data_IF_926018675671
#
_entry.id   IF_926018675671
#
_cell.length_a   1.000
_cell.length_b   1.000
_cell.length_c   1.000
_cell.angle_alpha   90.00
_cell.angle_beta   90.00
_cell.angle_gamma   90.00
#
_symmetry.space_group_name_H-M   'P 1'
#
loop_
_entity.id
_entity.type
_entity.pdbx_description
1 polymer ?
#
# COMPACT_ATOMS: atom_id res chain seq x y z
N UNK A 1 2.92 -3.62 17.69
CA UNK A 1 2.59 -2.44 17.54
C UNK A 1 3.65 -1.78 16.41
N UNK A 2 3.18 -1.04 16.09
CA UNK A 2 3.54 -0.85 14.15
C UNK A 2 4.38 0.42 14.64
N UNK A 3 5.49 0.16 13.62
CA UNK A 3 6.65 0.88 13.35
C UNK A 3 6.94 1.74 12.39
N UNK A 4 5.55 2.44 11.80
CA UNK A 4 5.55 3.41 11.11
C UNK A 4 3.88 4.39 11.93
N UNK A 5 4.53 5.89 11.94
CA UNK A 5 3.66 6.43 12.38
C UNK A 5 1.94 6.85 11.49
N UNK A 6 1.16 6.82 11.91
CA UNK A 6 -0.06 6.55 11.55
C UNK A 6 -0.45 7.64 10.66
N UNK A 7 0.44 8.83 10.80
CA UNK A 7 -0.26 10.20 10.21
C UNK A 7 0.46 10.00 8.72
N UNK A 8 1.50 9.54 8.68
CA UNK A 8 2.30 9.43 7.40
C UNK A 8 1.73 7.69 6.32
N UNK A 9 0.57 7.03 7.52
CA UNK A 9 -0.06 6.05 7.17
C UNK A 9 -0.98 6.64 6.06
N UNK A 10 -1.96 7.64 6.92
CA UNK A 10 -3.14 8.51 6.48
C UNK A 10 -2.62 9.26 5.32
N UNK A 11 -1.29 10.01 5.25
CA UNK A 11 -0.75 10.77 3.94
C UNK A 11 -0.84 10.24 2.71
N UNK A 12 -0.13 8.80 3.15
CA UNK A 12 -0.15 7.85 1.55
C UNK A 12 -1.23 7.79 1.34
N UNK A 13 -2.41 7.03 2.15
CA UNK A 13 -3.83 6.98 1.77
C UNK A 13 -4.38 7.56 1.01
N UNK A 14 -4.38 8.79 1.46
CA UNK A 14 -4.65 10.09 0.71
C UNK A 14 -4.40 10.38 -0.58
N UNK A 15 -3.09 10.76 -0.63
CA UNK A 15 -2.72 10.92 -2.03
C UNK A 15 -2.48 9.68 -2.93
N UNK A 16 -2.62 8.37 -2.62
CA UNK A 16 -3.18 7.01 -3.43
C UNK A 16 -4.25 7.18 -3.90
N UNK A 17 -5.34 7.48 -3.05
CA UNK A 17 -6.83 8.14 -3.06
C UNK A 17 -7.01 8.95 -4.14
N UNK A 18 -5.78 9.78 -4.62
CA UNK A 18 -5.92 11.31 -4.81
C UNK A 18 -5.90 10.69 -6.90
N UNK A 19 -4.54 10.05 -6.66
CA UNK A 19 -3.97 9.17 -8.00
C UNK A 19 -4.96 8.53 -8.27
N UNK A 20 -5.64 7.23 -7.70
CA UNK A 20 -6.67 6.70 -8.32
C UNK A 20 -7.64 7.52 -8.85
N UNK A 21 -8.69 8.25 -8.22
CA UNK A 21 -9.28 9.24 -8.59
C UNK A 21 -8.69 9.83 -10.27
N UNK A 22 -7.84 9.75 -10.56
CA UNK A 22 -7.63 10.55 -11.73
C UNK A 22 -8.49 10.05 -12.93
N UNK A 23 -9.08 10.75 -13.81
CA UNK A 23 -9.52 10.04 -15.50
C UNK A 23 -8.42 9.16 -16.34
N UNK A 24 -7.03 9.86 -16.17
CA UNK A 24 -6.31 8.81 -16.94
C UNK A 24 -5.65 7.87 -16.56
N UNK A 25 -6.08 7.63 -15.50
CA UNK A 25 -5.88 6.13 -14.22
C UNK A 25 -6.70 5.09 -14.58
N UNK A 26 -6.47 3.94 -15.62
CA UNK A 26 -6.40 2.99 -15.25
C UNK A 26 -6.26 1.60 -14.74
N UNK A 27 -6.89 1.06 -14.28
CA UNK A 27 -6.05 -0.43 -13.65
C UNK A 27 -6.58 -1.67 -14.96
N UNK A 28 -5.60 -2.08 -15.06
CA UNK A 28 -6.08 -3.41 -16.27
C UNK A 28 -6.63 -4.86 -15.33
N UNK A 29 -7.47 -5.30 -16.10
CA UNK A 29 -7.87 -6.48 -14.93
C UNK A 29 -6.66 -7.59 -14.93
N UNK A 30 -5.86 -7.42 -13.51
CA UNK A 30 -4.68 -8.13 -13.10
C UNK A 30 -5.01 -9.70 -12.76
N UNK A 31 -4.37 -10.33 -13.83
CA UNK A 31 -4.22 -11.61 -14.31
C UNK A 31 -2.64 -12.15 -12.90
N UNK A 32 -2.77 -13.57 -12.84
CA UNK A 32 -1.80 -13.57 -11.87
C UNK A 32 0.10 -13.51 -12.28
N UNK A 33 0.00 -13.62 -13.89
CA UNK A 33 1.00 -13.08 -14.41
C UNK A 33 1.70 -11.54 -14.44
N UNK A 34 0.29 -10.60 -14.61
CA UNK A 34 1.07 -9.32 -14.40
C UNK A 34 1.55 -8.89 -13.17
N UNK A 35 2.76 -8.47 -14.00
CA UNK A 35 3.50 -7.32 -12.87
C UNK A 35 3.17 -5.82 -12.34
N UNK A 36 3.47 -5.92 -11.17
CA UNK A 36 3.14 -4.21 -10.91
C UNK A 36 3.53 -3.15 -11.72
N UNK A 37 4.97 -3.56 -12.31
CA UNK A 37 5.63 -2.64 -13.17
C UNK A 37 4.60 -2.26 -15.00
N UNK A 38 4.36 -3.34 -14.84
CA UNK A 38 2.95 -3.32 -16.17
C UNK A 38 2.12 -2.62 -15.54
N UNK A 39 1.27 -2.81 -15.01
CA UNK A 39 0.08 -2.54 -14.25
C UNK A 39 0.00 -0.49 -14.55
N UNK A 40 1.26 -0.18 -14.12
CA UNK A 40 1.68 1.40 -13.82
C UNK A 40 2.31 1.70 -15.26
N UNK A 41 2.76 1.05 -15.96
CA UNK A 41 3.49 1.94 -17.01
C UNK A 41 3.28 2.61 -17.67
N UNK A 42 2.04 3.24 -18.02
CA UNK A 42 1.45 4.10 -18.55
C UNK A 42 1.04 5.55 -17.75
N UNK A 43 1.65 5.35 -16.20
CA UNK A 43 1.59 6.27 -15.02
C UNK A 43 2.80 6.60 -14.57
N UNK A 44 4.08 6.19 -14.96
CA UNK A 44 5.29 6.47 -14.69
C UNK A 44 5.71 8.00 -14.55
N UNK A 45 5.44 8.93 -15.11
CA UNK A 45 5.39 10.19 -15.49
C UNK A 45 4.20 11.72 -14.47
N UNK A 46 3.41 10.40 -13.96
CA UNK A 46 2.27 11.14 -13.76
C UNK A 46 3.24 11.80 -11.93
N UNK A 47 2.62 13.18 -11.58
CA UNK A 47 3.59 13.46 -10.60
C UNK A 47 2.68 13.24 -9.53
N UNK A 48 1.89 12.53 -9.18
CA UNK A 48 1.05 12.40 -7.83
C UNK A 48 1.35 10.97 -7.91
N UNK A 49 1.36 9.83 -8.90
CA UNK A 49 2.23 8.56 -8.73
C UNK A 49 3.72 8.83 -8.07
N UNK A 50 4.28 9.51 -8.59
CA UNK A 50 5.67 9.98 -8.26
C UNK A 50 6.43 10.11 -6.85
N UNK A 51 4.80 11.16 -6.59
CA UNK A 51 4.97 11.34 -4.97
C UNK A 51 4.58 10.31 -4.18
N UNK A 52 3.91 9.85 -4.46
CA UNK A 52 3.43 8.36 -3.26
C UNK A 52 4.28 7.28 -3.63
N UNK A 53 4.82 6.69 -4.85
CA UNK A 53 5.73 6.00 -4.48
C UNK A 53 7.42 6.51 -3.98
N UNK A 54 7.93 7.87 -4.14
CA UNK A 54 8.42 7.92 -3.71
C UNK A 54 8.52 8.28 -2.05
N UNK A 55 7.34 8.72 -1.65
CA UNK A 55 7.04 8.81 -0.24
C UNK A 55 7.08 7.28 0.54
N UNK A 56 6.69 5.74 -0.46
CA UNK A 56 7.18 4.83 0.28
C UNK A 56 8.18 4.52 0.16
N UNK A 57 9.26 4.38 -1.27
CA UNK A 57 10.33 4.14 -1.18
C UNK A 57 11.60 4.83 -0.60
N UNK A 58 11.23 5.95 0.33
CA UNK A 58 11.89 6.45 1.47
C UNK A 58 11.55 5.92 3.01
N UNK A 59 10.43 5.33 3.19
CA UNK A 59 10.74 5.18 4.19
C UNK A 59 11.58 3.08 4.22
N UNK A 60 11.86 2.71 5.44
CA UNK A 60 12.46 2.21 5.84
C UNK A 60 12.05 0.56 5.32
N UNK A 61 13.06 -0.54 4.58
CA UNK A 61 11.93 -1.34 4.66
C UNK A 61 11.12 -2.47 5.61
N UNK A 62 11.71 -2.16 6.81
CA UNK A 62 10.46 -3.00 7.67
C UNK A 62 9.31 -2.16 7.53
N UNK A 63 9.14 -0.55 7.58
CA UNK A 63 8.00 0.88 7.09
C UNK A 63 7.41 -0.13 6.01
N UNK A 64 7.70 0.14 5.27
CA UNK A 64 7.20 -0.35 3.87
C UNK A 64 6.38 -1.77 3.85
N UNK A 65 7.39 -2.63 4.67
CA UNK A 65 6.92 -3.93 4.60
C UNK A 65 5.39 -4.03 5.80
N UNK A 66 5.38 -3.05 6.82
CA UNK A 66 4.01 -2.89 7.63
C UNK A 66 2.70 -2.28 6.79
N UNK A 67 3.13 -1.33 5.31
CA UNK A 67 1.81 -1.26 4.62
C UNK A 67 1.69 -2.16 4.22
N UNK A 68 2.11 -3.13 3.57
CA UNK A 68 2.01 -4.26 2.75
C UNK A 68 1.01 -5.22 3.43
N UNK A 69 1.75 -5.28 5.34
CA UNK A 69 1.02 -6.30 6.43
C UNK A 69 -0.54 -5.79 6.37
N UNK A 70 -0.48 -4.41 6.43
CA UNK A 70 -1.89 -3.87 6.71
C UNK A 70 -2.84 -3.74 5.56
N UNK A 71 -2.30 -3.90 4.79
CA UNK A 71 -3.49 -4.14 3.35
C UNK A 71 -3.31 -5.62 3.55
N UNK A 72 -2.89 -6.60 3.28
CA UNK A 72 -2.79 -8.05 3.80
C UNK A 72 -4.00 -8.24 4.98
N UNK A 73 -4.01 -7.56 6.19
CA UNK A 73 -5.16 -7.16 6.94
C UNK A 73 -6.23 -6.89 6.53
N UNK A 74 -6.34 -5.77 6.42
CA UNK A 74 -7.91 -5.43 5.52
C UNK A 74 -8.18 -6.02 4.44
N UNK A 75 -7.40 -6.40 3.77
CA UNK A 75 -7.95 -7.34 2.27
C UNK A 75 -8.55 -8.48 2.99
N UNK A 76 -7.88 -8.94 4.39
CA UNK A 76 -8.34 -10.37 5.10
C UNK A 76 -7.61 -11.36 4.23
N UNK A 77 -6.53 -11.25 4.05
CA UNK A 77 -5.32 -12.39 4.18
C UNK A 77 -4.84 -12.70 5.47
N UNK A 78 -4.99 -12.14 6.69
CA UNK A 78 -4.80 -12.41 7.96
C UNK A 78 -5.74 -11.99 8.72
N UNK A 79 -5.90 -12.20 10.04
CA UNK A 79 -6.75 -11.90 10.70
C UNK A 79 -5.58 -10.59 11.97
N UNK A 80 -6.39 -10.04 12.59
CA UNK A 80 -5.30 -8.88 13.81
C UNK A 80 -4.76 -10.17 14.98
N UNK A 81 -5.06 -11.18 15.10
CA UNK A 81 -3.85 -12.29 15.71
C UNK A 81 -3.19 -12.99 15.15
N UNK A 82 -3.36 -12.81 13.39
CA UNK A 82 -2.05 -13.18 12.84
C UNK A 82 -1.76 -12.05 12.35
N UNK A 83 -1.09 -10.69 12.89
CA UNK A 83 -0.54 -9.36 12.60
C UNK A 83 0.73 -9.97 12.68
N UNK A 84 1.60 -10.52 13.46
CA UNK A 84 2.92 -10.94 13.41
C UNK A 84 3.45 -11.76 12.22
N UNK A 85 2.45 -12.70 11.74
CA UNK A 85 2.51 -13.33 10.64
C UNK A 85 2.32 -12.56 9.41
N UNK A 86 1.86 -11.77 9.18
CA UNK A 86 1.45 -10.86 7.96
C UNK A 86 2.62 -9.97 8.01
N UNK A 87 3.07 -9.57 8.83
CA UNK A 87 4.56 -8.93 9.09
C UNK A 87 5.83 -9.84 8.69
N UNK A 88 5.51 -10.59 9.08
CA UNK A 88 6.91 -11.36 8.60
C UNK A 88 6.95 -12.38 7.47
N UNK A 89 5.90 -12.51 7.09
CA UNK A 89 5.86 -12.24 5.38
C UNK A 89 5.68 -10.97 4.15
N UNK A 90 5.43 -9.75 4.86
CA UNK A 90 5.73 -8.91 3.90
C UNK A 90 7.40 -8.60 4.19
N UNK A 91 7.91 -8.78 5.24
CA UNK A 91 9.05 -8.85 5.33
C UNK A 91 9.90 -9.60 4.19
N UNK A 92 9.20 -10.62 4.25
CA UNK A 92 9.96 -11.71 3.84
C UNK A 92 9.93 -11.73 1.98
N UNK A 93 8.56 -11.12 1.27
CA UNK A 93 8.56 -10.69 0.67
C UNK A 93 8.56 -8.73 -0.21
N UNK A 94 9.38 -8.48 0.97
CA UNK A 94 9.86 -7.03 0.75
C UNK A 94 11.10 -6.95 -0.94
N UNK A 95 10.76 -5.88 -1.91
CA UNK A 95 11.76 -5.65 -2.84
C UNK A 95 11.99 -4.02 -3.01
N UNK A 96 12.56 -3.52 -3.53
CA UNK A 96 12.82 -1.94 -3.59
C UNK A 96 11.57 -1.30 -4.40
N UNK A 97 10.70 -2.62 -5.35
CA UNK A 97 9.66 -1.98 -5.73
C UNK A 97 8.12 -1.79 -4.97
N UNK A 98 8.03 -1.75 -3.80
CA UNK A 98 7.28 -1.68 -2.71
C UNK A 98 5.93 -0.67 -2.93
N UNK A 99 6.40 0.30 -3.36
CA UNK A 99 5.51 1.26 -3.73
C UNK A 99 4.28 0.73 -4.90
N UNK A 100 5.26 0.60 -6.35
CA UNK A 100 4.79 -0.14 -7.48
C UNK A 100 3.48 -0.90 -7.00
N UNK A 101 4.13 -2.03 -6.43
CA UNK A 101 3.29 -3.27 -5.79
C UNK A 101 1.99 -3.01 -5.16
N UNK A 102 2.30 -1.26 -4.03
CA UNK A 102 0.90 -0.78 -3.50
C UNK A 102 0.11 -0.13 -4.85
N UNK A 103 0.41 0.86 -5.17
CA UNK A 103 0.00 1.40 -5.86
C UNK A 103 -0.92 0.58 -6.90
N UNK A 104 -0.02 -0.51 -7.84
CA UNK A 104 -0.86 -1.00 -8.24
C UNK A 104 -2.27 -2.11 -8.19
N UNK A 105 -2.64 -1.49 -6.96
CA UNK A 105 -3.87 -2.35 -6.61
C UNK A 105 -4.94 -1.17 -5.58
N UNK A 106 -5.85 -0.83 -7.01
CA UNK A 106 -6.79 -0.47 -6.71
C UNK A 106 -7.61 -0.05 -5.22
N UNK A 107 -7.36 -1.34 -4.90
CA UNK A 107 -8.48 -1.15 -3.28
C UNK A 107 -7.32 -0.97 -1.97
N UNK A 108 -5.95 -0.58 -2.33
CA UNK A 108 -4.69 -0.23 -1.72
C UNK A 108 -5.12 0.37 -0.60
N UNK A 109 -5.73 1.60 -0.90
CA UNK A 109 -5.97 2.39 0.42
C UNK A 109 -7.36 2.46 1.12
N UNK A 110 -8.26 1.77 0.76
CA UNK A 110 -9.09 1.04 1.53
C UNK A 110 -8.58 0.01 2.38
N UNK A 111 -7.88 -1.17 2.04
CA UNK A 111 -7.16 -2.05 2.38
C UNK A 111 -6.79 -1.82 3.53
N UNK A 112 -5.85 -0.59 3.77
CA UNK A 112 -4.32 -0.38 4.43
C UNK A 112 -5.68 0.24 5.55
N UNK A 113 -6.59 1.21 5.41
CA UNK A 113 -7.26 1.89 6.28
C UNK A 113 -8.04 1.05 7.26
N UNK A 114 -8.66 -0.06 6.54
CA UNK A 114 -9.32 -1.12 7.76
C UNK A 114 -8.39 -1.90 7.93
N UNK A 115 -7.18 -2.04 7.62
CA UNK A 115 -6.12 -2.73 7.85
C UNK A 115 -5.98 -1.94 9.56
N UNK A 116 -5.54 -0.48 9.63
CA UNK A 116 -5.30 0.04 10.62
C UNK A 116 -6.76 0.69 11.83
N UNK A 117 -7.66 0.05 11.38
CA UNK A 117 -9.30 -0.08 11.91
C UNK A 117 -8.99 -1.44 13.09
N UNK A 118 -8.77 -2.52 12.42
CA UNK A 118 -8.79 -3.57 12.95
C UNK A 118 -7.64 -3.59 14.07
N UNK A 119 -6.30 -3.05 14.24
CA UNK A 119 -5.94 -2.99 14.72
C UNK A 119 -5.87 -1.73 16.03
N UNK A 120 -7.28 -1.30 15.89
CA UNK A 120 -7.58 -0.22 17.05
C UNK A 120 -7.15 0.98 16.26
N UNK A 121 -6.72 1.53 15.31
CA UNK A 121 -5.94 2.76 14.95
C UNK A 121 -6.56 3.72 14.03
N UNK A 122 -7.24 4.73 14.01
CA UNK A 122 -8.15 5.88 12.87
C UNK A 122 -7.44 6.83 12.18
N UNK A 123 -7.28 6.82 11.12
CA UNK A 123 -7.11 8.23 10.01
C UNK A 123 -8.20 9.12 10.77
N UNK A 124 -8.27 9.08 11.74
CA UNK A 124 -8.65 10.48 12.43
C UNK A 124 -7.85 12.09 13.33
N UNK A 125 -7.17 12.86 12.05
CA UNK A 125 -7.08 14.18 12.72
C UNK A 125 -6.63 14.76 11.31
#
# INVERSE_FOLDING_TARGET
MLNLNSGIICDIILKARQFQAKENVSFPEVTAEMDALYVLADHEDDPVYQEVTIAIDNLRPSQQATLVALMYLGRGDYTEKEWKDALLTAKEEWTEHTGEYLLSRPTMPDDIERGLDLLGISCNE
#
